data_IF_314474038703
#
_entry.id   IF_314474038703
#
_cell.length_a   1.000
_cell.length_b   1.000
_cell.length_c   1.000
_cell.angle_alpha   90.00
_cell.angle_beta   90.00
_cell.angle_gamma   90.00
#
_symmetry.space_group_name_H-M   'P 1'
#
loop_
_entity.id
_entity.type
_entity.pdbx_description
1 polymer ?
#
# COMPACT_ATOMS: atom_id res chain seq x y z
N UNK A 1 -14.95 -2.97 -11.98
CA UNK A 1 -14.02 -1.91 -11.32
C UNK A 1 -14.86 -0.53 -12.20
N UNK A 2 -13.81 -0.04 -13.20
CA UNK A 2 -13.51 0.77 -14.21
C UNK A 2 -14.97 1.54 -14.63
N UNK A 3 -16.22 1.20 -14.38
CA UNK A 3 -17.21 1.39 -14.39
C UNK A 3 -17.44 2.29 -13.15
N UNK A 4 -17.39 1.71 -12.23
CA UNK A 4 -17.30 2.29 -11.14
C UNK A 4 -16.44 3.34 -10.52
N UNK A 5 -15.83 3.61 -10.58
CA UNK A 5 -14.53 4.70 -10.60
C UNK A 5 -15.06 5.75 -11.23
N UNK A 6 -15.03 5.21 -12.61
CA UNK A 6 -15.86 6.59 -13.56
C UNK A 6 -16.81 7.19 -13.18
N UNK A 7 -17.98 6.27 -12.95
CA UNK A 7 -19.11 6.89 -12.44
C UNK A 7 -18.43 7.91 -11.19
N UNK A 8 -18.17 7.43 -10.41
CA UNK A 8 -17.25 8.03 -8.73
C UNK A 8 -16.86 9.37 -9.54
N UNK A 9 -16.14 9.50 -10.24
CA UNK A 9 -15.14 10.84 -10.24
C UNK A 9 -16.15 11.69 -10.86
N UNK A 10 -17.04 11.73 -11.98
CA UNK A 10 -18.27 12.15 -12.62
C UNK A 10 -19.17 12.62 -11.73
N UNK A 11 -19.26 11.91 -10.18
CA UNK A 11 -20.52 12.39 -9.58
C UNK A 11 -19.95 13.37 -8.89
N UNK A 12 -18.48 13.44 -8.66
CA UNK A 12 -18.01 14.53 -7.50
C UNK A 12 -17.23 15.86 -8.47
N UNK A 13 -17.84 15.50 -9.47
CA UNK A 13 -17.55 16.94 -10.79
C UNK A 13 -16.65 16.74 -11.07
N UNK A 14 -15.36 15.63 -11.03
CA UNK A 14 -13.83 15.11 -11.33
C UNK A 14 -13.99 14.53 -12.83
N UNK A 15 -14.68 15.49 -14.25
CA UNK A 15 -15.13 14.86 -14.67
C UNK A 15 -14.12 14.40 -15.95
N UNK A 16 -12.96 15.70 -15.81
CA UNK A 16 -11.60 15.27 -16.58
C UNK A 16 -10.88 13.98 -16.43
N UNK A 17 -10.64 13.57 -14.97
CA UNK A 17 -10.27 12.75 -14.40
C UNK A 17 -11.25 11.28 -15.05
N UNK A 18 -12.49 11.32 -14.92
CA UNK A 18 -12.90 10.01 -15.53
C UNK A 18 -12.91 9.65 -16.55
N UNK A 19 -12.76 11.29 -17.63
CA UNK A 19 -12.59 10.40 -19.19
C UNK A 19 -11.28 10.30 -19.05
N UNK A 20 -10.14 10.79 -18.64
CA UNK A 20 -8.72 9.88 -18.25
C UNK A 20 -8.52 8.39 -18.42
N UNK A 21 -9.55 8.54 -16.79
CA UNK A 21 -9.81 6.81 -16.53
C UNK A 21 -10.49 5.88 -17.47
N UNK A 22 -11.18 6.30 -18.61
CA UNK A 22 -11.55 5.69 -19.89
C UNK A 22 -10.70 5.33 -20.66
N UNK A 23 -10.20 6.48 -20.97
CA UNK A 23 -9.16 6.42 -22.14
C UNK A 23 -7.77 5.26 -21.43
N UNK A 24 -7.24 6.01 -20.20
CA UNK A 24 -6.44 4.69 -19.56
C UNK A 24 -6.65 3.60 -19.29
N UNK A 25 -7.70 3.27 -19.43
CA UNK A 25 -8.48 1.83 -18.88
C UNK A 25 -8.99 1.43 -20.51
N UNK A 26 -8.64 1.95 -21.21
CA UNK A 26 -9.26 1.28 -22.45
C UNK A 26 -10.11 0.56 -23.01
N UNK A 27 -11.28 1.50 -22.03
CA UNK A 27 -12.95 1.35 -21.89
C UNK A 27 -13.54 1.08 -23.09
N UNK A 28 -14.32 -0.27 -23.35
CA UNK A 28 -15.24 -0.24 -24.44
C UNK A 28 -16.68 0.69 -24.26
N UNK A 29 -17.02 1.10 -25.13
CA UNK A 29 -18.09 2.25 -24.76
C UNK A 29 -19.14 1.29 -23.84
N UNK A 30 -20.05 0.47 -24.17
CA UNK A 30 -20.79 -0.65 -23.60
C UNK A 30 -20.32 -0.16 -22.22
N UNK A 31 -19.14 -0.39 -21.50
CA UNK A 31 -18.81 -0.45 -20.49
C UNK A 31 -18.36 0.88 -19.68
N UNK A 32 -18.64 1.99 -20.41
CA UNK A 32 -18.08 3.85 -20.66
C UNK A 32 -20.20 3.78 -19.99
N UNK A 33 -19.78 4.89 -18.57
CA UNK A 33 -21.53 5.45 -17.53
C UNK A 33 -21.89 6.05 -18.85
N UNK A 34 -23.29 6.00 -19.20
CA UNK A 34 -24.21 6.46 -19.72
C UNK A 34 -23.73 8.56 -20.14
N UNK A 35 -24.02 8.87 -18.33
CA UNK A 35 -23.55 10.07 -18.11
C UNK A 35 -22.01 11.00 -18.42
N UNK A 36 -21.31 9.59 -18.57
CA UNK A 36 -19.69 10.07 -19.11
C UNK A 36 -19.39 9.92 -21.05
N UNK A 37 -20.33 9.01 -21.17
CA UNK A 37 -20.18 9.42 -23.16
C UNK A 37 -20.62 10.57 -23.66
N UNK A 38 -21.32 11.05 -23.20
CA UNK A 38 -21.70 12.48 -23.84
C UNK A 38 -20.48 13.66 -23.54
N UNK A 39 -19.18 13.34 -22.61
CA UNK A 39 -18.35 13.83 -22.12
C UNK A 39 -17.08 13.71 -23.26
N UNK A 40 -16.70 12.42 -23.67
CA UNK A 40 -15.91 11.57 -24.81
C UNK A 40 -15.99 12.59 -25.76
N UNK A 41 -15.65 13.54 -25.90
CA UNK A 41 -15.81 14.35 -27.20
C UNK A 41 -14.02 14.33 -27.54
N UNK A 42 -13.45 14.80 -29.24
CA UNK A 42 -12.42 14.05 -29.91
C UNK A 42 -11.26 14.98 -28.78
N UNK A 43 -11.38 16.33 -28.69
CA UNK A 43 -10.77 17.28 -28.41
C UNK A 43 -10.62 16.96 -26.63
N UNK A 44 -11.50 16.29 -25.60
CA UNK A 44 -10.98 15.57 -24.17
C UNK A 44 -10.37 14.44 -24.37
N UNK A 45 -10.92 13.87 -25.44
CA UNK A 45 -9.63 12.24 -25.33
C UNK A 45 -8.54 12.80 -25.28
N UNK A 46 -8.36 13.39 -26.86
CA UNK A 46 -6.87 13.73 -27.51
C UNK A 46 -5.98 15.02 -25.62
N UNK A 47 -6.62 15.41 -25.13
CA UNK A 47 -6.16 16.28 -23.72
C UNK A 47 -5.84 14.82 -22.95
N UNK A 48 -7.13 14.10 -22.81
CA UNK A 48 -6.31 12.86 -21.70
C UNK A 48 -5.16 12.09 -22.43
N UNK A 49 -4.83 11.56 -23.45
CA UNK A 49 -4.17 10.92 -24.45
C UNK A 49 -2.58 11.73 -23.59
N UNK A 50 -2.80 13.38 -24.31
CA UNK A 50 -1.65 13.63 -24.31
C UNK A 50 -1.49 13.64 -22.41
N UNK A 51 -1.65 13.93 -21.20
CA UNK A 51 -1.59 14.07 -20.39
C UNK A 51 -1.14 12.77 -20.18
N UNK A 52 -1.57 11.06 -20.54
CA UNK A 52 -1.43 9.96 -20.23
C UNK A 52 0.27 10.25 -20.10
N UNK A 53 -0.12 10.43 -21.92
CA UNK A 53 1.69 10.28 -22.75
C UNK A 53 2.71 11.77 -22.13
N UNK A 54 2.55 12.05 -21.56
CA UNK A 54 3.17 12.97 -20.60
C UNK A 54 3.76 12.68 -19.29
N UNK A 55 2.66 11.68 -18.40
CA UNK A 55 2.68 11.13 -17.03
C UNK A 55 3.73 10.04 -17.24
N UNK A 56 2.97 8.44 -18.40
CA UNK A 56 4.31 7.92 -19.03
C UNK A 56 5.85 8.37 -19.19
N UNK A 57 5.67 9.31 -19.84
CA UNK A 57 7.09 10.08 -20.32
C UNK A 57 7.93 10.40 -18.57
N UNK A 58 7.58 11.51 -18.10
CA UNK A 58 8.45 11.39 -16.62
C UNK A 58 8.82 9.94 -15.49
N UNK A 59 7.43 8.59 -16.00
CA UNK A 59 7.57 7.55 -15.73
C UNK A 59 8.64 6.41 -16.16
N UNK A 60 9.34 6.88 -17.33
CA UNK A 60 10.18 6.21 -18.12
C UNK A 60 11.39 5.83 -18.28
N UNK A 61 11.58 6.22 -17.25
CA UNK A 61 13.03 5.77 -16.66
C UNK A 61 12.56 5.01 -15.69
N UNK A 62 12.89 3.57 -15.16
CA UNK A 62 12.81 2.92 -13.54
C UNK A 62 13.39 3.92 -12.50
N UNK A 63 12.43 4.82 -12.14
CA UNK A 63 12.76 6.00 -11.02
C UNK A 63 12.36 5.28 -10.07
N UNK A 64 13.73 4.61 -9.65
CA UNK A 64 14.06 4.03 -8.47
C UNK A 64 13.39 5.06 -7.42
N UNK A 65 12.14 5.12 -6.86
CA UNK A 65 11.50 5.71 -6.00
C UNK A 65 11.79 5.08 -4.93
N UNK A 66 13.14 6.72 -4.34
CA UNK A 66 12.95 6.54 -3.29
C UNK A 66 12.28 7.24 -2.32
N UNK A 67 11.84 6.49 -0.99
CA UNK A 67 10.91 7.42 0.08
C UNK A 67 11.96 7.95 0.54
N UNK A 68 13.48 7.82 0.75
CA UNK A 68 14.01 9.58 1.12
C UNK A 68 15.76 8.80 0.45
N UNK A 69 16.41 9.60 0.96
CA UNK A 69 18.15 9.75 -0.08
C UNK A 69 18.46 8.06 0.56
N UNK A 70 18.71 7.24 -1.09
CA UNK A 70 19.41 6.36 -0.44
C UNK A 70 18.06 5.56 -0.07
N UNK A 71 16.67 5.45 -0.13
CA UNK A 71 16.00 4.35 0.32
C UNK A 71 14.84 3.90 -0.37
N UNK A 72 15.53 2.81 -1.57
CA UNK A 72 14.48 2.71 -2.23
C UNK A 72 13.16 1.90 -1.98
N UNK A 73 11.87 1.81 -2.67
CA UNK A 73 10.73 1.04 -3.24
C UNK A 73 10.50 0.42 -3.82
N UNK A 74 10.48 -1.12 -3.85
CA UNK A 74 11.14 -1.71 -4.38
C UNK A 74 9.16 -2.45 -4.49
N UNK A 75 9.04 -3.15 -5.76
CA UNK A 75 7.51 -2.99 -6.14
C UNK A 75 7.55 -5.25 -5.82
N UNK A 76 6.83 -5.98 -5.48
CA UNK A 76 7.25 -7.29 -4.86
C UNK A 76 5.81 -7.81 -5.62
N UNK A 77 5.72 -8.39 -6.80
CA UNK A 77 4.60 -8.62 -7.72
C UNK A 77 5.04 -9.79 -8.58
N UNK A 78 6.11 -11.39 -8.00
CA UNK A 78 6.75 -12.27 -8.60
C UNK A 78 6.93 -13.23 -7.01
N UNK A 79 6.66 -14.11 -7.48
CA UNK A 79 6.17 -15.26 -6.60
C UNK A 79 8.02 -15.65 -5.88
N UNK A 80 8.96 -15.22 -6.80
CA UNK A 80 10.48 -15.30 -6.58
C UNK A 80 10.74 -14.08 -5.46
N UNK A 81 10.51 -13.19 -6.14
CA UNK A 81 10.53 -11.73 -5.39
C UNK A 81 10.02 -11.69 -3.92
N UNK A 82 8.82 -12.16 -3.59
CA UNK A 82 8.36 -12.68 -2.31
C UNK A 82 9.10 -13.54 -1.74
N UNK A 83 9.45 -14.57 -2.17
CA UNK A 83 10.74 -15.77 -1.57
C UNK A 83 12.02 -14.94 -1.21
N UNK A 84 12.31 -13.88 -2.42
CA UNK A 84 13.54 -13.08 -1.86
C UNK A 84 13.55 -12.12 -0.85
N UNK A 85 12.54 -11.82 -0.16
CA UNK A 85 11.79 -10.45 0.61
C UNK A 85 12.41 -11.81 2.08
N UNK A 86 12.37 -13.07 2.20
CA UNK A 86 12.74 -13.85 3.68
C UNK A 86 14.15 -13.46 3.86
N UNK A 87 14.84 -13.71 3.31
CA UNK A 87 16.39 -13.69 3.88
C UNK A 87 16.86 -12.07 4.82
N UNK A 88 15.99 -10.98 3.94
CA UNK A 88 15.82 -10.24 4.32
C UNK A 88 15.36 -9.76 5.21
N UNK A 89 14.40 -10.00 5.50
CA UNK A 89 13.10 -9.84 7.12
C UNK A 89 14.26 -10.87 8.03
N UNK A 90 15.08 -11.99 7.83
CA UNK A 90 15.51 -12.67 8.67
C UNK A 90 17.04 -11.79 9.11
N UNK A 91 17.43 -11.05 7.99
CA UNK A 91 18.83 -10.07 8.56
C UNK A 91 17.91 -8.20 9.03
N UNK A 92 16.86 -8.09 9.09
CA UNK A 92 16.43 -6.91 9.30
C UNK A 92 16.07 -6.87 10.96
N UNK A 93 16.51 -5.94 11.36
CA UNK A 93 16.42 -5.65 12.96
C UNK A 93 15.11 -5.34 13.34
N UNK A 94 14.82 -4.28 12.69
CA UNK A 94 13.32 -3.69 12.54
C UNK A 94 12.69 -3.53 11.19
N UNK A 95 11.49 -3.71 11.46
CA UNK A 95 10.27 -3.85 10.30
C UNK A 95 9.28 -2.83 10.71
N UNK A 96 8.62 -2.49 9.74
CA UNK A 96 7.50 -1.37 9.52
C UNK A 96 6.40 -2.17 8.74
N UNK A 97 5.47 -2.16 9.35
CA UNK A 97 4.11 -3.05 8.40
C UNK A 97 2.63 -1.72 8.47
N UNK A 98 2.67 -2.25 7.19
CA UNK A 98 1.13 -1.06 6.85
C UNK A 98 0.55 -2.12 5.66
N UNK A 99 -1.10 -2.06 6.08
CA UNK A 99 -1.70 -2.84 4.57
C UNK A 99 -2.56 -1.87 4.11
N UNK A 100 -2.71 -1.60 2.73
CA UNK A 100 -3.82 -1.52 2.30
C UNK A 100 -4.96 -2.32 1.34
N UNK A 101 -6.03 -2.23 1.54
CA UNK A 101 -7.30 -2.93 1.35
C UNK A 101 -8.17 -3.26 -0.04
N UNK A 102 -8.71 -4.04 -0.27
CA UNK A 102 -9.83 -3.68 -1.53
C UNK A 102 -10.64 -3.24 -1.27
N UNK A 103 -11.13 -2.08 -1.25
CA UNK A 103 -12.84 -1.16 -1.67
C UNK A 103 -13.72 -2.23 -1.31
N UNK A 104 -14.60 -1.52 -0.23
CA UNK A 104 -16.10 -2.53 0.05
C UNK A 104 -16.80 -2.79 -1.07
N UNK A 105 -16.38 -2.13 -2.18
CA UNK A 105 -17.42 -2.29 -3.39
C UNK A 105 -17.13 -3.61 -4.25
N UNK A 106 -15.63 -4.17 -4.29
CA UNK A 106 -14.86 -4.84 -4.96
C UNK A 106 -14.85 -6.00 -4.15
N UNK A 107 -15.41 -6.91 -2.91
CA UNK A 107 -15.30 -7.73 -1.76
C UNK A 107 -16.38 -7.18 -0.89
N UNK A 108 -17.32 -8.52 -0.37
CA UNK A 108 -18.31 -8.35 0.66
C UNK A 108 -17.23 -8.11 2.12
N UNK A 109 -16.61 -7.90 1.86
CA UNK A 109 -15.64 -8.74 2.90
C UNK A 109 -14.45 -8.08 2.93
N UNK A 110 -13.67 -7.35 3.62
CA UNK A 110 -12.12 -6.64 3.90
C UNK A 110 -10.92 -7.26 3.73
N UNK A 111 -10.21 -7.31 2.42
CA UNK A 111 -9.35 -8.04 2.09
C UNK A 111 -7.93 -7.43 1.66
N UNK A 112 -6.91 -7.54 2.01
CA UNK A 112 -5.72 -6.84 1.77
C UNK A 112 -5.18 -6.88 0.54
N UNK A 113 -5.11 -5.76 -0.23
CA UNK A 113 -4.55 -5.40 -1.59
C UNK A 113 -2.86 -5.20 -1.52
N UNK A 114 -2.54 -4.34 -0.77
CA UNK A 114 -0.97 -4.07 -1.00
C UNK A 114 -0.73 -4.71 0.65
N UNK A 115 0.17 -4.90 0.63
CA UNK A 115 0.95 -5.14 1.57
C UNK A 115 3.07 -4.31 1.86
N UNK A 116 2.65 -3.14 2.50
CA UNK A 116 3.85 -2.49 2.58
C UNK A 116 5.19 -2.93 3.58
N UNK A 117 5.98 -3.26 3.26
CA UNK A 117 7.26 -3.66 4.21
C UNK A 117 8.56 -2.86 4.30
N UNK A 118 8.95 -2.33 5.19
CA UNK A 118 9.66 -1.15 5.32
C UNK A 118 11.34 -1.35 6.81
N UNK A 119 12.14 -1.81 5.87
CA UNK A 119 13.53 -1.90 6.62
C UNK A 119 13.95 -0.85 6.45
N UNK A 120 15.58 -0.50 7.25
CA UNK A 120 16.10 1.05 7.30
C UNK A 120 16.58 1.57 5.88
N UNK A 121 17.29 -0.17 5.25
CA UNK A 121 17.66 0.74 3.65
C UNK A 121 16.24 0.05 2.37
N UNK A 122 15.87 -0.14 2.78
CA UNK A 122 14.21 -0.26 1.94
C UNK A 122 12.86 -0.17 2.29
N UNK A 123 11.91 0.01 0.90
CA UNK A 123 10.30 -0.33 1.17
C UNK A 123 10.29 -1.17 0.33
N UNK A 124 9.74 -1.97 0.68
CA UNK A 124 9.02 -3.05 -0.23
C UNK A 124 7.39 -3.08 -0.11
N UNK A 125 6.99 -3.30 -1.73
CA UNK A 125 5.10 -2.76 -2.00
C UNK A 125 4.77 -4.19 -2.67
N UNK A 126 4.09 -5.26 -1.57
CA UNK A 126 3.94 -6.59 -2.00
C UNK A 126 2.35 -6.60 -2.39
N UNK A 127 2.15 -6.38 -3.80
CA UNK A 127 1.24 -6.85 -4.90
C UNK A 127 0.40 -8.65 -4.43
N UNK A 128 -0.31 -7.92 -3.18
CA UNK A 128 -1.28 -9.47 -2.74
C UNK A 128 -2.03 -9.72 -4.00
N UNK A 129 -3.20 -9.05 -4.59
CA UNK A 129 -4.34 -8.71 -5.26
C UNK A 129 -3.17 -9.59 -6.97
N UNK A 130 -2.55 -9.27 -7.03
CA UNK A 130 -1.85 -10.08 -8.42
C UNK A 130 -0.76 -12.03 -8.07
N UNK A 131 -0.22 -11.83 -6.37
CA UNK A 131 0.07 -12.52 -5.79
C UNK A 131 -1.00 -13.53 -5.09
N UNK A 132 -2.06 -13.08 -4.97
CA UNK A 132 -2.78 -14.71 -4.86
C UNK A 132 -3.74 -15.68 -5.60
N UNK A 133 -3.27 -15.24 -6.71
CA UNK A 133 -3.67 -16.48 -7.76
C UNK A 133 -1.82 -17.33 -8.25
N UNK A 134 -0.75 -16.59 -7.65
CA UNK A 134 -0.10 -17.25 -8.60
C UNK A 134 0.95 -17.85 -6.76
N UNK A 135 1.15 -17.62 -5.73
CA UNK A 135 1.52 -18.21 -4.42
C UNK A 135 0.99 -18.84 -3.83
N UNK A 136 1.48 -20.16 -3.42
CA UNK A 136 0.63 -21.37 -2.48
C UNK A 136 0.56 -21.02 -1.07
N UNK A 137 -0.28 -21.78 -0.42
CA UNK A 137 -0.64 -21.29 0.77
C UNK A 137 0.72 -21.92 1.78
N UNK A 138 1.61 -22.51 1.58
CA UNK A 138 2.60 -22.89 1.87
C UNK A 138 3.76 -21.57 1.75
N UNK A 139 4.04 -21.12 0.85
CA UNK A 139 4.92 -20.07 0.68
C UNK A 139 4.70 -18.87 1.41
N UNK A 140 2.93 -18.32 0.98
CA UNK A 140 2.60 -17.45 2.42
C UNK A 140 2.80 -17.41 3.39
N UNK A 141 2.90 -18.46 3.74
CA UNK A 141 3.10 -19.42 5.19
C UNK A 141 4.70 -19.21 5.62
N UNK A 142 5.27 -19.44 4.44
CA UNK A 142 6.89 -19.18 5.10
C UNK A 142 7.36 -17.82 5.13
N UNK A 143 6.99 -16.71 4.08
CA UNK A 143 6.84 -15.94 4.02
C UNK A 143 6.55 -15.37 5.31
N UNK A 144 5.25 -15.43 5.90
CA UNK A 144 4.15 -14.53 7.24
C UNK A 144 5.04 -15.10 8.34
N UNK A 145 5.94 -15.85 8.51
CA UNK A 145 6.72 -16.78 9.67
C UNK A 145 7.85 -15.99 9.89
N UNK A 146 8.60 -15.32 8.67
CA UNK A 146 10.05 -14.67 8.63
C UNK A 146 9.67 -13.10 8.86
N UNK A 147 8.18 -13.14 8.39
CA UNK A 147 8.20 -11.36 8.73
C UNK A 147 7.24 -11.68 10.40
N UNK A 148 6.61 -12.43 10.87
CA UNK A 148 6.19 -12.51 13.00
C UNK A 148 6.78 -13.14 13.57
N UNK A 149 7.05 -14.56 13.12
CA UNK A 149 7.65 -15.42 13.67
C UNK A 149 9.13 -14.82 13.95
N UNK A 150 9.55 -14.36 13.90
CA UNK A 150 11.25 -13.77 14.10
C UNK A 150 11.60 -13.49 15.34
N UNK A 151 12.06 -13.87 16.14
CA UNK A 151 12.33 -13.23 17.56
C UNK A 151 13.21 -12.13 17.44
N UNK A 152 14.25 -12.17 16.61
CA UNK A 152 15.81 -11.21 15.97
C UNK A 152 15.09 -9.92 15.69
N UNK A 153 14.15 -9.42 15.35
CA UNK A 153 13.52 -8.24 14.12
C UNK A 153 11.89 -7.68 15.24
N UNK A 154 11.97 -6.61 15.20
CA UNK A 154 11.43 -6.19 16.25
C UNK A 154 10.08 -5.40 14.91
N UNK A 155 8.79 -5.58 14.96
CA UNK A 155 7.44 -5.70 14.00
C UNK A 155 6.73 -4.08 14.44
N UNK A 156 6.72 -3.56 13.61
CA UNK A 156 6.15 -2.06 13.67
C UNK A 156 5.23 -1.71 13.31
N UNK A 157 3.58 -1.41 13.61
CA UNK A 157 2.42 -0.89 12.79
C UNK A 157 1.24 -0.23 13.66
N UNK A 158 0.87 0.63 12.89
CA UNK A 158 0.51 1.52 13.43
C UNK A 158 -1.58 1.42 13.44
N UNK A 159 -2.18 1.10 14.51
CA UNK A 159 -3.17 0.84 14.31
C UNK A 159 -3.96 -0.74 14.01
N UNK A 160 -2.21 -1.52 14.35
CA UNK A 160 -2.05 -2.80 13.78
C UNK A 160 -3.61 -3.79 14.14
N UNK A 161 -3.74 -3.58 15.26
CA UNK A 161 -4.83 -4.39 14.99
C UNK A 161 -6.19 -4.49 14.19
N UNK A 162 -6.02 -3.67 13.63
CA UNK A 162 -7.22 -3.01 12.42
C UNK A 162 -6.62 -3.79 10.91
N UNK A 163 -5.56 -3.60 11.00
CA UNK A 163 -4.36 -4.80 9.59
C UNK A 163 -4.64 -6.10 9.97
N UNK A 164 -4.36 -6.45 11.74
CA UNK A 164 -4.35 -7.79 11.77
C UNK A 164 -5.89 -8.73 11.41
N UNK A 165 -6.55 -7.94 11.72
CA UNK A 165 -7.97 -8.74 11.52
C UNK A 165 -8.61 -8.84 9.70
N UNK A 166 -8.06 -7.85 8.72
CA UNK A 166 -8.12 -7.52 7.60
C UNK A 166 -7.21 -8.79 7.25
N UNK A 167 -5.86 -8.80 7.64
CA UNK A 167 -4.88 -9.84 7.31
C UNK A 167 -5.01 -11.20 7.63
N UNK A 168 -5.58 -11.67 8.66
CA UNK A 168 -6.37 -12.57 8.71
C UNK A 168 -7.89 -13.24 8.17
N UNK A 169 -8.77 -12.45 7.91
CA UNK A 169 -9.21 -12.60 6.87
C UNK A 169 -9.01 -12.82 5.35
N UNK A 170 -7.73 -12.27 4.69
CA UNK A 170 -7.55 -12.61 3.74
C UNK A 170 -6.23 -13.86 3.70
N UNK A 171 -5.85 -14.52 4.95
CA UNK A 171 -5.39 -15.44 5.17
C UNK A 171 -5.20 -15.88 6.30
N UNK A 172 -6.29 -16.77 6.62
CA UNK A 172 -6.99 -17.52 7.35
C UNK A 172 -6.12 -18.57 8.35
N UNK A 173 -4.68 -18.68 8.13
CA UNK A 173 -4.22 -19.10 8.61
C UNK A 173 -3.30 -18.75 9.73
N UNK A 174 -3.30 -17.13 9.27
CA UNK A 174 -2.95 -16.70 10.41
C UNK A 174 -2.78 -16.58 11.54
N UNK A 175 -4.14 -17.02 12.06
CA UNK A 175 -4.87 -17.75 13.38
C UNK A 175 -4.28 -18.33 13.69
N UNK A 176 -3.81 -19.70 13.56
CA UNK A 176 -3.26 -20.83 14.02
C UNK A 176 -1.52 -20.08 14.25
N UNK A 177 -1.26 -19.09 13.61
CA UNK A 177 0.25 -18.14 13.30
C UNK A 177 0.09 -17.74 14.72
N UNK A 178 -0.71 -16.89 14.97
CA UNK A 178 -0.59 -15.95 16.08
C UNK A 178 0.15 -15.94 17.08
N UNK A 179 0.01 -17.09 17.86
CA UNK A 179 0.57 -17.40 19.13
C UNK A 179 2.30 -17.61 18.97
N UNK A 180 2.40 -17.91 17.83
CA UNK A 180 4.12 -18.13 17.45
C UNK A 180 4.62 -16.40 16.87
N UNK A 181 3.69 -15.46 17.09
CA UNK A 181 4.03 -14.11 16.72
C UNK A 181 4.91 -13.37 17.68
N UNK A 182 5.89 -12.87 17.22
CA UNK A 182 6.72 -12.42 18.63
C UNK A 182 7.22 -11.11 18.39
N UNK A 183 7.23 -10.06 19.12
CA UNK A 183 8.18 -8.59 19.04
C UNK A 183 6.80 -7.84 18.03
N UNK A 184 5.56 -7.97 18.11
CA UNK A 184 4.80 -7.13 17.27
C UNK A 184 4.25 -5.82 18.30
N UNK A 185 5.06 -4.54 17.87
CA UNK A 185 4.33 -3.37 18.82
C UNK A 185 3.53 -2.61 17.72
N UNK A 186 2.46 -2.87 18.21
CA UNK A 186 1.70 -1.10 17.78
C UNK A 186 1.88 -0.15 18.34
N UNK A 187 2.40 1.00 17.64
CA UNK A 187 2.94 1.87 18.16
C UNK A 187 1.55 3.12 18.84
N UNK A 188 0.63 2.94 18.51
CA UNK A 188 -0.99 3.58 18.45
C UNK A 188 -0.60 3.48 20.31
N UNK A 189 -0.54 2.12 20.30
CA UNK A 189 -0.91 1.44 22.01
C UNK A 189 0.03 1.88 22.71
N UNK A 190 1.42 2.26 22.09
CA UNK A 190 2.67 2.63 22.82
C UNK A 190 2.65 3.79 23.14
N UNK A 191 2.13 4.75 22.10
CA UNK A 191 1.86 6.03 22.40
C UNK A 191 0.93 6.42 23.74
N UNK A 192 -0.65 5.45 23.41
CA UNK A 192 -1.44 5.77 24.40
C UNK A 192 -1.01 5.58 25.63
N UNK A 193 -0.24 4.26 25.93
CA UNK A 193 0.39 3.78 27.32
C UNK A 193 1.45 5.00 27.82
N UNK A 194 1.96 5.65 26.92
CA UNK A 194 3.41 6.69 27.50
C UNK A 194 2.81 7.74 27.77
N UNK A 195 1.53 8.33 27.43
CA UNK A 195 1.14 9.39 27.15
C UNK A 195 0.34 9.39 28.85
N UNK A 196 -0.17 7.96 28.91
CA UNK A 196 -1.05 7.51 30.57
C UNK A 196 -0.05 7.39 31.77
N UNK A 197 1.29 7.44 31.11
CA UNK A 197 1.85 7.20 32.22
C UNK A 197 2.94 8.91 32.73
N UNK A 198 3.05 9.61 31.73
CA UNK A 198 3.71 10.71 31.85
C UNK A 198 3.18 11.68 30.82
N UNK A 199 2.07 12.09 30.94
CA UNK A 199 1.69 13.41 30.23
C UNK A 199 2.33 14.43 29.35
N UNK A 200 3.58 14.72 30.03
CA UNK A 200 4.86 15.40 30.10
C UNK A 200 5.88 15.08 28.89
N UNK A 201 5.51 13.63 28.25
CA UNK A 201 6.67 12.31 27.68
C UNK A 201 6.87 13.56 26.40
N UNK A 202 5.32 13.88 25.95
CA UNK A 202 5.13 14.40 24.33
C UNK A 202 5.88 16.09 24.39
N UNK A 203 6.55 16.85 25.46
CA UNK A 203 6.28 18.06 25.68
C UNK A 203 7.86 18.27 25.80
N UNK A 204 8.84 17.59 24.50
CA UNK A 204 9.95 17.45 24.17
C UNK A 204 10.31 18.87 23.77
N UNK A 205 11.63 19.09 23.86
CA UNK A 205 11.97 20.63 22.67
C UNK A 205 12.23 19.89 21.36
N UNK A 206 11.86 20.98 20.83
CA UNK A 206 12.21 20.86 19.37
C UNK A 206 12.78 20.05 18.63
N UNK A 207 14.26 19.48 19.10
CA UNK A 207 15.07 18.28 18.64
C UNK A 207 14.61 16.99 18.91
N UNK A 208 14.41 16.50 20.15
CA UNK A 208 14.17 15.05 20.04
C UNK A 208 12.53 14.24 19.78
N UNK A 209 11.63 15.66 19.55
CA UNK A 209 10.52 15.51 18.98
C UNK A 209 10.51 15.54 18.03
N UNK A 210 11.73 15.66 16.81
CA UNK A 210 12.36 15.34 15.23
C UNK A 210 12.11 13.95 15.65
N UNK A 211 12.87 13.27 16.46
CA UNK A 211 13.55 11.94 16.62
C UNK A 211 12.86 10.89 16.77
N UNK A 212 11.58 11.19 17.29
CA UNK A 212 10.36 10.57 17.80
C UNK A 212 9.90 10.42 16.64
N UNK A 213 9.36 11.93 16.18
CA UNK A 213 8.86 11.91 14.78
C UNK A 213 8.92 11.36 13.85
N UNK A 214 10.24 11.16 13.50
CA UNK A 214 10.70 10.79 12.38
C UNK A 214 11.11 8.87 12.50
N UNK A 215 10.88 8.22 13.67
CA UNK A 215 10.69 7.08 13.86
C UNK A 215 8.90 6.60 13.57
N UNK A 216 7.85 7.83 14.32
CA UNK A 216 6.67 7.50 13.96
C UNK A 216 6.24 7.93 12.46
N UNK A 217 7.23 8.81 11.54
CA UNK A 217 7.52 9.54 10.78
C UNK A 217 7.65 7.93 9.68
N UNK A 218 8.51 7.25 10.27
CA UNK A 218 8.86 5.42 9.63
C UNK A 218 7.71 4.70 9.24
N UNK A 219 6.78 4.83 10.11
CA UNK A 219 5.65 4.37 10.07
C UNK A 219 4.34 5.18 9.66
N UNK A 220 4.32 6.35 10.15
CA UNK A 220 3.22 7.43 9.44
C UNK A 220 3.67 7.69 8.04
N UNK A 221 4.56 7.08 7.52
CA UNK A 221 5.15 7.57 6.37
C UNK A 221 4.90 6.58 5.54
N UNK A 222 4.56 5.06 5.51
CA UNK A 222 3.77 3.99 4.97
C UNK A 222 2.23 4.36 4.88
N UNK A 223 1.71 5.29 5.36
CA UNK A 223 0.27 5.96 5.51
C UNK A 223 0.70 7.13 4.43
N UNK A 224 1.47 8.02 4.45
CA UNK A 224 1.77 8.46 3.26
C UNK A 224 2.14 8.24 1.77
N UNK A 225 2.87 6.82 1.92
CA UNK A 225 2.99 6.52 0.88
C UNK A 225 1.54 5.94 0.28
N UNK A 226 0.87 5.96 0.67
CA UNK A 226 -0.76 5.09 0.48
C UNK A 226 -1.55 6.70 0.16
N UNK A 227 -1.39 8.12 0.56
CA UNK A 227 -1.49 9.33 0.04
C UNK A 227 -1.18 9.51 -1.30
N UNK A 228 0.34 9.44 -1.57
CA UNK A 228 1.44 9.56 -2.46
C UNK A 228 0.89 8.47 -3.73
N UNK A 229 0.88 7.62 -3.45
CA UNK A 229 0.59 6.21 -4.60
C UNK A 229 -1.04 6.14 -4.56
N UNK A 230 -2.28 6.57 -3.88
CA UNK A 230 -3.37 7.02 -4.56
C UNK A 230 -3.57 8.42 -4.98
N UNK A 231 -2.36 9.32 -5.19
CA UNK A 231 -2.17 10.30 -5.75
C UNK A 231 -1.59 10.51 -7.16
N UNK A 232 -0.52 9.59 -7.20
CA UNK A 232 -0.03 9.45 -8.27
C UNK A 232 0.37 8.06 -9.14
N UNK A 233 -0.19 7.52 -8.13
CA UNK A 233 0.46 6.00 -8.63
C UNK A 233 -1.18 5.17 -9.03
N UNK A 234 -2.23 5.55 -8.62
CA UNK A 234 -3.69 5.81 -9.16
C UNK A 234 -3.47 4.77 -10.91
N UNK A 235 -2.63 5.54 -11.69
CA UNK A 235 -2.97 5.00 -13.05
C UNK A 235 -1.87 3.97 -12.77
N UNK A 236 -0.98 4.00 -12.48
CA UNK A 236 0.37 2.69 -12.61
C UNK A 236 -0.40 1.44 -11.54
N UNK A 237 -0.70 1.45 -10.06
CA UNK A 237 -1.09 0.31 -10.04
C UNK A 237 -2.10 -0.35 -10.54
N UNK A 238 -2.93 0.28 -10.95
CA UNK A 238 -3.99 -0.26 -11.99
C UNK A 238 -3.56 -0.57 -12.74
N UNK A 239 -2.20 -1.17 -13.51
CA UNK A 239 -2.34 -1.42 -14.80
C UNK A 239 -1.22 -2.90 -14.36
N UNK A 240 -0.60 -3.00 -13.06
CA UNK A 240 -0.31 -3.99 -12.69
C UNK A 240 -0.99 -5.30 -12.27
N UNK A 241 -2.03 -4.52 -11.13
CA UNK A 241 -2.72 -5.20 -10.05
C UNK A 241 -4.68 -5.36 -10.87
N UNK A 242 -4.65 -4.88 -12.21
CA UNK A 242 -5.89 -5.30 -12.87
C UNK A 242 -5.90 -4.94 -14.33
#
# INVERSE_FOLDING_TARGET
MQRYMVKYLNRVGRQDDAIRWVVYCKMDKRDVPYSVQELLTETKIREAEDKISKMRKCSRDPVSVNLFENHPVLMVDTVAGLLELIPVLDQATIVGIDSEWKPMFMSTVEKVALLQISIHTCSYLVDVIKLEQEVSQEQWTEFFEALFCRESNIKLGFDFANDMRVLKTSFPFLESMQPNMKNVICVMKLAISLMSENPTLLSLPEGILMHFFNFCFFVVFIFLLSAIFISHSCMMLLKTVW
#
